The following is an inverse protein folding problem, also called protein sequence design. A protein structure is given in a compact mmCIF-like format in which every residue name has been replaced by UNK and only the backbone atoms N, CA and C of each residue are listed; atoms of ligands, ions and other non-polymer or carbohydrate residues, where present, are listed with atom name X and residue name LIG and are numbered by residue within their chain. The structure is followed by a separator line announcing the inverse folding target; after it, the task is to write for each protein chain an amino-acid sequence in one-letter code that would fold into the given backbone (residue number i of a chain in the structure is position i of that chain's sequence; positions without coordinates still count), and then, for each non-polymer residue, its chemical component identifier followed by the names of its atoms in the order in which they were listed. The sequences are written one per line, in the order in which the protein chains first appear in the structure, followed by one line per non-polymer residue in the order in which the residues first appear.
data_IF_932152589662
#
_entry.id   IF_932152589662
#
_cell.length_a   1.000
_cell.length_b   1.000
_cell.length_c   1.000
_cell.angle_alpha   90.00
_cell.angle_beta   90.00
_cell.angle_gamma   90.00
#
_symmetry.space_group_name_H-M   'P 1'
#
loop_
_entity.id
_entity.type
_entity.pdbx_description
1 polymer ?
#
# COMPACT_ATOMS: atom_id res chain seq x y z
N UNK A 1 21.51 -39.35 56.62
CA UNK A 1 20.36 -38.54 56.50
C UNK A 1 19.61 -38.54 54.46
N UNK A 2 18.70 -39.48 54.33
CA UNK A 2 18.05 -38.91 52.81
C UNK A 2 17.22 -38.35 53.15
N UNK A 3 16.37 -37.25 52.67
CA UNK A 3 15.36 -36.40 52.78
C UNK A 3 14.60 -37.29 51.41
N UNK A 4 13.37 -38.03 52.15
CA UNK A 4 12.63 -38.25 51.76
C UNK A 4 11.85 -37.16 50.57
N UNK A 5 11.84 -37.11 49.28
CA UNK A 5 10.94 -36.64 48.51
C UNK A 5 9.05 -36.43 48.59
N UNK A 6 8.90 -35.37 48.95
CA UNK A 6 7.29 -35.82 50.06
C UNK A 6 6.37 -35.18 49.09
N UNK A 7 6.86 -34.83 47.86
CA UNK A 7 5.83 -33.80 46.92
C UNK A 7 5.95 -34.00 45.47
N UNK A 8 6.11 -35.32 44.63
CA UNK A 8 5.67 -35.21 43.41
C UNK A 8 4.24 -36.23 42.99
N UNK A 9 3.28 -35.24 43.16
CA UNK A 9 2.17 -36.60 43.00
C UNK A 9 1.94 -36.65 41.60
N UNK A 10 1.76 -37.53 40.57
CA UNK A 10 1.74 -37.89 39.28
C UNK A 10 0.09 -36.62 39.03
N UNK A 11 -0.61 -36.34 39.77
CA UNK A 11 -1.90 -35.57 39.19
C UNK A 11 -0.86 -33.86 39.15
N UNK A 12 -0.09 -33.74 40.54
CA UNK A 12 0.56 -32.49 40.41
C UNK A 12 1.84 -32.34 38.80
N UNK A 13 2.16 -32.82 38.42
CA UNK A 13 3.23 -32.92 37.31
C UNK A 13 1.76 -33.27 35.92
N UNK A 14 0.61 -33.57 35.93
CA UNK A 14 -0.54 -33.61 34.33
C UNK A 14 -0.95 -31.90 34.81
N UNK A 15 -0.78 -31.24 35.96
CA UNK A 15 -1.54 -30.11 36.19
C UNK A 15 -0.51 -29.43 35.98
N UNK A 16 0.73 -29.45 36.22
CA UNK A 16 1.71 -28.59 35.90
C UNK A 16 1.90 -28.68 34.02
N UNK A 17 2.08 -29.77 33.56
CA UNK A 17 1.67 -29.83 31.94
C UNK A 17 0.95 -28.97 31.27
N UNK A 18 -0.11 -29.41 31.71
CA UNK A 18 -1.28 -28.56 30.99
C UNK A 18 -1.33 -27.02 31.18
N UNK A 19 -0.83 -26.70 32.51
CA UNK A 19 -0.82 -25.49 32.37
C UNK A 19 0.57 -25.21 31.75
N UNK A 20 1.68 -25.34 31.49
CA UNK A 20 2.62 -24.87 31.16
C UNK A 20 1.87 -24.87 29.22
N UNK A 21 1.97 -26.29 28.93
CA UNK A 21 1.22 -25.97 27.24
C UNK A 21 0.37 -24.29 27.34
N UNK A 22 -0.58 -24.74 27.80
CA UNK A 22 -1.73 -23.14 27.35
C UNK A 22 -0.97 -22.15 27.41
N UNK A 23 0.14 -21.82 28.61
CA UNK A 23 1.02 -20.70 28.71
C UNK A 23 1.34 -20.65 27.14
N UNK A 24 2.11 -21.76 26.62
CA UNK A 24 3.10 -21.78 25.23
C UNK A 24 1.96 -21.13 24.19
N UNK A 25 1.06 -22.04 24.21
CA UNK A 25 0.22 -21.70 22.94
C UNK A 25 -0.45 -20.38 23.30
N UNK A 26 -0.45 -19.63 24.40
CA UNK A 26 -1.21 -18.35 24.38
C UNK A 26 -0.38 -17.45 24.14
N UNK A 27 1.33 -17.53 24.88
CA UNK A 27 2.69 -16.79 24.22
C UNK A 27 3.06 -17.01 22.80
N UNK A 28 2.59 -18.10 21.80
CA UNK A 28 2.48 -18.69 20.73
C UNK A 28 1.54 -17.23 19.75
N UNK A 29 0.23 -17.22 19.87
CA UNK A 29 -0.71 -16.54 19.59
C UNK A 29 -0.27 -15.26 19.30
N UNK A 30 0.21 -14.83 20.68
CA UNK A 30 0.64 -13.51 20.64
C UNK A 30 1.52 -13.15 20.00
N UNK A 31 3.05 -14.24 20.00
CA UNK A 31 3.80 -13.77 18.93
C UNK A 31 3.60 -13.85 17.68
N UNK A 32 2.23 -14.96 16.62
CA UNK A 32 1.96 -14.86 15.86
C UNK A 32 1.16 -13.36 15.21
N UNK A 33 0.65 -12.78 15.67
CA UNK A 33 -0.04 -11.91 16.01
C UNK A 33 0.68 -10.22 15.71
N UNK A 34 1.75 -10.44 16.53
CA UNK A 34 2.32 -9.69 16.55
C UNK A 34 3.38 -9.47 15.52
N UNK A 35 4.00 -10.78 14.54
CA UNK A 35 4.98 -11.00 13.24
C UNK A 35 3.89 -10.48 12.11
N UNK A 36 2.17 -10.61 12.16
CA UNK A 36 1.36 -10.83 10.99
C UNK A 36 1.16 -9.05 11.14
N UNK A 37 1.46 -7.83 12.61
CA UNK A 37 0.89 -7.13 12.73
C UNK A 37 2.64 -5.92 12.17
N UNK A 38 3.61 -6.24 12.18
CA UNK A 38 4.72 -6.28 11.40
C UNK A 38 4.96 -5.56 10.19
N UNK A 39 4.32 -7.41 9.52
CA UNK A 39 4.06 -7.19 8.39
C UNK A 39 3.26 -6.48 7.29
N UNK A 40 1.68 -5.92 7.95
CA UNK A 40 0.93 -5.29 7.73
C UNK A 40 1.39 -3.64 7.54
N UNK A 41 2.04 -3.35 8.76
CA UNK A 41 2.96 -2.22 9.26
C UNK A 41 3.73 -1.20 7.46
N UNK A 42 4.62 -2.99 7.79
CA UNK A 42 5.82 -2.23 6.23
C UNK A 42 5.31 -2.38 5.07
N UNK A 43 4.49 -2.92 4.63
CA UNK A 43 3.04 -3.21 3.33
C UNK A 43 2.19 -1.66 3.52
N UNK A 44 1.61 -1.11 4.42
CA UNK A 44 1.35 0.26 4.59
C UNK A 44 2.49 1.30 4.25
N UNK A 45 3.71 1.29 5.34
CA UNK A 45 4.46 2.32 5.10
C UNK A 45 5.60 2.16 3.40
N UNK A 46 5.39 1.63 2.99
CA UNK A 46 5.59 1.42 1.65
C UNK A 46 4.61 2.72 0.36
N UNK A 47 3.65 1.64 0.39
CA UNK A 47 2.31 2.28 0.49
C UNK A 47 2.87 3.94 0.48
N UNK A 48 2.85 4.22 1.76
CA UNK A 48 2.77 5.94 2.20
C UNK A 48 4.13 6.72 1.88
N UNK A 49 4.76 5.73 1.50
CA UNK A 49 6.19 6.43 1.24
C UNK A 49 6.22 6.67 -0.24
N UNK A 50 5.10 5.58 -1.47
CA UNK A 50 4.97 6.10 -2.87
C UNK A 50 4.13 7.18 -3.08
N UNK A 51 3.26 7.15 -2.20
CA UNK A 51 2.17 8.09 -2.56
C UNK A 51 2.53 9.58 -1.85
N UNK A 52 3.86 10.16 -0.97
CA UNK A 52 4.14 10.89 -0.92
C UNK A 52 5.35 11.61 -1.89
N UNK A 53 6.02 10.24 -2.00
CA UNK A 53 6.88 10.47 -3.13
C UNK A 53 6.40 11.27 -4.28
N UNK A 54 5.17 10.59 -4.98
CA UNK A 54 4.58 11.02 -6.46
C UNK A 54 3.66 12.41 -6.36
N UNK A 55 3.29 12.67 -4.57
CA UNK A 55 2.54 13.63 -4.56
C UNK A 55 3.31 14.78 -4.62
N UNK A 56 4.47 15.09 -3.72
CA UNK A 56 5.27 15.75 -3.57
C UNK A 56 5.91 15.97 -5.48
N UNK A 57 6.38 15.11 -6.28
CA UNK A 57 6.80 15.89 -7.49
C UNK A 57 5.95 15.63 -8.23
N UNK A 58 4.24 15.40 -8.47
CA UNK A 58 3.29 15.81 -8.88
C UNK A 58 3.01 16.87 -8.96
N UNK A 59 2.68 17.85 -7.48
CA UNK A 59 2.71 18.85 -7.07
C UNK A 59 3.36 19.40 -7.25
N UNK A 60 4.79 19.17 -6.94
CA UNK A 60 5.82 20.68 -7.77
C UNK A 60 5.90 21.04 -9.52
N UNK A 61 5.38 19.95 -9.90
CA UNK A 61 5.43 20.40 -11.49
C UNK A 61 4.24 21.27 -12.13
N UNK A 62 2.55 20.39 -11.36
CA UNK A 62 1.65 21.46 -11.80
C UNK A 62 1.93 22.27 -11.42
N UNK A 63 2.86 23.09 -9.81
CA UNK A 63 3.02 24.53 -9.17
C UNK A 63 3.93 25.26 -10.48
N UNK A 64 4.76 24.65 -10.83
CA UNK A 64 6.00 25.17 -11.76
C UNK A 64 5.33 25.40 -13.29
N UNK A 65 4.88 24.44 -13.73
CA UNK A 65 4.43 24.63 -15.21
C UNK A 65 3.20 24.20 -15.50
N UNK A 66 2.06 23.73 -14.63
CA UNK A 66 1.22 23.66 -15.11
C UNK A 66 0.86 21.98 -15.51
N UNK A 67 0.15 21.78 -16.23
CA UNK A 67 -0.10 20.68 -16.63
C UNK A 67 -0.59 20.65 -18.27
N UNK A 68 -0.05 19.85 -18.88
CA UNK A 68 -0.40 19.85 -20.41
C UNK A 68 -1.03 18.71 -20.91
N UNK A 69 -2.23 18.80 -21.39
CA UNK A 69 -3.29 17.44 -21.60
C UNK A 69 -2.99 16.75 -22.51
N UNK A 70 -2.14 17.70 -24.03
CA UNK A 70 -1.76 17.19 -25.19
C UNK A 70 -0.57 16.15 -24.73
N UNK A 71 0.53 16.87 -23.86
CA UNK A 71 1.26 16.40 -23.78
C UNK A 71 1.40 16.23 -22.37
N UNK A 72 1.36 14.93 -21.77
CA UNK A 72 1.37 14.86 -19.67
C UNK A 72 2.43 14.67 -20.00
N UNK A 73 3.36 14.98 -18.38
CA UNK A 73 4.31 14.79 -17.93
C UNK A 73 4.76 13.62 -17.45
N UNK A 74 3.59 13.51 -16.54
CA UNK A 74 3.63 11.96 -15.67
C UNK A 74 2.31 11.79 -16.19
N UNK A 75 2.55 9.84 -16.34
CA UNK A 75 1.48 9.26 -16.93
C UNK A 75 1.38 8.26 -15.49
N UNK A 76 0.35 7.61 -15.68
CA UNK A 76 0.19 6.33 -14.73
C UNK A 76 -0.34 5.23 -15.99
N UNK A 77 0.44 4.17 -15.87
CA UNK A 77 -0.16 2.67 -16.18
C UNK A 77 0.09 1.49 -15.56
N UNK A 78 -0.61 0.88 -15.56
CA UNK A 78 -1.29 -0.52 -14.84
C UNK A 78 -1.36 -1.69 -15.61
N UNK A 79 -0.03 -2.16 -15.60
CA UNK A 79 -0.25 -3.71 -16.33
C UNK A 79 -0.72 -4.95 -15.13
N UNK A 80 -0.71 -6.20 -15.76
CA UNK A 80 -0.96 -7.29 -14.96
C UNK A 80 0.48 -8.17 -14.75
N UNK A 81 0.76 -8.19 -13.63
CA UNK A 81 2.17 -8.91 -13.65
C UNK A 81 2.22 -10.07 -12.94
N UNK A 82 3.04 -11.09 -13.20
CA UNK A 82 2.74 -12.52 -12.57
C UNK A 82 3.86 -12.48 -11.34
N UNK A 83 3.74 -12.17 -10.74
CA UNK A 83 4.18 -12.03 -9.16
C UNK A 83 4.11 -14.10 -8.44
N UNK A 84 5.01 -14.66 -8.98
CA UNK A 84 5.00 -15.89 -7.66
C UNK A 84 3.92 -16.44 -7.89
N UNK A 85 3.37 -16.84 -8.89
CA UNK A 85 2.23 -17.54 -9.36
C UNK A 85 0.68 -16.88 -8.55
N UNK A 86 1.12 -15.47 -8.18
CA UNK A 86 -0.28 -14.87 -8.46
C UNK A 86 -0.64 -13.75 -9.61
N UNK A 87 -1.66 -13.42 -10.16
CA UNK A 87 -2.11 -12.32 -10.82
C UNK A 87 -1.39 -10.89 -10.29
N UNK A 88 -0.91 -9.83 -10.15
CA UNK A 88 -0.92 -8.36 -9.33
C UNK A 88 -1.00 -7.81 -10.56
N UNK A 89 -2.01 -6.47 -10.41
CA UNK A 89 -1.87 -5.44 -11.03
C UNK A 89 -1.25 -4.39 -10.38
N UNK A 90 0.42 -3.98 -11.07
CA UNK A 90 1.44 -2.68 -10.99
C UNK A 90 1.06 -1.78 -11.82
N UNK A 91 0.99 -1.06 -10.89
CA UNK A 91 0.77 0.44 -11.80
C UNK A 91 1.87 1.06 -11.51
N UNK A 92 2.29 1.90 -12.43
CA UNK A 92 3.43 2.67 -12.18
C UNK A 92 3.44 4.09 -12.92
N UNK A 93 3.78 5.00 -12.32
CA UNK A 93 4.19 6.57 -12.96
C UNK A 93 5.18 6.70 -13.38
N UNK A 94 5.45 7.55 -14.50
CA UNK A 94 6.40 7.32 -15.34
C UNK A 94 6.58 8.78 -15.81
N UNK A 95 8.08 9.36 -15.89
CA UNK A 95 7.93 11.06 -16.02
C UNK A 95 8.50 11.07 -17.67
N UNK A 96 7.32 11.42 -18.70
CA UNK A 96 7.48 11.36 -20.14
C UNK A 96 8.93 12.03 -20.63
N UNK A 97 8.98 12.85 -19.65
CA UNK A 97 10.25 13.71 -20.24
C UNK A 97 11.57 13.51 -20.53
N UNK A 98 11.69 11.95 -19.63
CA UNK A 98 12.96 11.66 -19.14
C UNK A 98 13.30 9.88 -19.22
N UNK A 99 12.07 9.38 -20.33
CA UNK A 99 11.24 8.37 -20.62
C UNK A 99 11.62 7.27 -19.39
N UNK A 100 11.55 7.83 -17.80
CA UNK A 100 12.27 7.12 -16.90
C UNK A 100 10.38 6.33 -16.05
N UNK A 101 10.77 5.40 -15.30
CA UNK A 101 9.56 4.73 -14.22
C UNK A 101 9.99 5.70 -13.30
N UNK A 102 9.07 6.54 -12.41
CA UNK A 102 9.21 7.35 -10.99
C UNK A 102 9.32 6.13 -10.10
N UNK A 103 7.80 5.53 -9.84
CA UNK A 103 7.48 4.73 -8.44
C UNK A 103 6.27 3.44 -9.21
N UNK A 104 6.60 2.36 -9.19
CA UNK A 104 5.83 1.14 -9.35
C UNK A 104 5.24 1.19 -8.01
N UNK A 105 3.62 0.22 -7.87
CA UNK A 105 3.22 0.05 -6.68
C UNK A 105 2.11 -0.80 -7.04
N UNK A 106 2.27 -1.73 -6.15
CA UNK A 106 0.90 -3.04 -6.77
C UNK A 106 -0.53 -2.06 -6.28
N UNK A 107 -1.69 -2.39 -7.03
CA UNK A 107 -2.81 -2.08 -7.02
C UNK A 107 -3.53 -3.39 -6.11
N UNK A 108 -4.35 -2.89 -5.11
CA UNK A 108 -5.21 -4.34 -4.48
C UNK A 108 -6.07 -4.39 -4.76
N UNK A 109 -6.36 -4.99 -5.94
CA UNK A 109 -7.86 -5.42 -6.64
C UNK A 109 -8.61 -6.79 -6.11
N UNK A 110 -9.64 -6.91 -6.10
CA UNK A 110 -11.06 -7.80 -4.84
C UNK A 110 -10.56 -9.12 -6.46
N UNK A 111 -10.23 -10.50 -5.62
CA UNK A 111 -10.21 -11.59 -6.35
C UNK A 111 -10.90 -11.63 -7.64
N UNK A 112 -12.17 -11.17 -7.86
CA UNK A 112 -13.11 -11.59 -8.89
C UNK A 112 -12.92 -11.40 -9.86
N UNK A 113 -11.86 -10.32 -10.68
CA UNK A 113 -11.22 -10.00 -12.37
C UNK A 113 -10.54 -9.08 -12.51
N UNK A 114 -9.11 -9.71 -12.00
CA UNK A 114 -8.06 -8.77 -11.72
C UNK A 114 -7.83 -8.83 -13.45
N UNK A 115 -8.11 -9.44 -14.80
CA UNK A 115 -7.92 -9.40 -15.80
C UNK A 115 -8.01 -7.74 -16.48
N UNK A 116 -9.95 -7.46 -16.11
CA UNK A 116 -9.95 -6.79 -16.69
C UNK A 116 -10.41 -5.52 -16.05
N UNK A 117 -10.36 -5.79 -14.67
CA UNK A 117 -10.36 -4.25 -13.74
C UNK A 117 -8.72 -4.03 -13.65
N UNK A 118 -7.86 -4.22 -13.84
CA UNK A 118 -6.58 -3.53 -14.36
C UNK A 118 -6.05 -2.52 -15.04
N UNK A 119 -6.58 -2.74 -16.26
CA UNK A 119 -6.22 -1.92 -17.36
C UNK A 119 -7.46 -1.17 -17.85
N UNK A 120 -8.95 -1.53 -17.48
CA UNK A 120 -9.96 -0.77 -17.65
C UNK A 120 -10.64 0.83 -17.27
N UNK A 121 -9.55 1.04 -16.38
CA UNK A 121 -9.64 2.51 -16.20
C UNK A 121 -8.61 3.35 -16.38
N UNK A 122 -9.01 3.78 -17.62
CA UNK A 122 -7.71 5.11 -17.97
C UNK A 122 -7.39 6.06 -16.83
N UNK A 123 -6.78 5.85 -15.65
CA UNK A 123 -6.66 6.88 -14.66
C UNK A 123 -5.86 7.79 -15.40
N UNK A 124 -6.34 9.11 -15.90
CA UNK A 124 -5.64 9.79 -16.12
C UNK A 124 -5.20 10.33 -14.29
N UNK A 125 -4.09 10.45 -14.19
CA UNK A 125 -3.21 10.61 -12.81
C UNK A 125 -3.44 12.55 -12.49
N UNK A 126 -3.99 13.22 -13.50
CA UNK A 126 -3.91 14.36 -13.15
C UNK A 126 -4.92 14.78 -14.67
N UNK A 127 -6.45 15.02 -13.76
CA UNK A 127 -7.76 15.84 -14.32
C UNK A 127 -7.64 17.21 -14.29
N UNK A 128 -8.17 18.02 -15.17
CA UNK A 128 -8.56 19.98 -14.87
C UNK A 128 -10.28 19.54 -14.10
N UNK A 129 -10.33 20.37 -13.18
CA UNK A 129 -11.47 20.70 -12.17
C UNK A 129 -12.12 21.58 -13.47
N UNK A 130 -13.63 21.09 -13.72
CA UNK A 130 -14.52 21.91 -14.04
C UNK A 130 -14.71 23.23 -13.54
N UNK A 131 -14.85 24.29 -14.44
CA UNK A 131 -15.07 25.46 -13.95
C UNK A 131 -13.67 26.14 -13.70
N UNK A 132 -12.29 25.10 -13.30
CA UNK A 132 -11.02 26.02 -12.56
C UNK A 132 -10.11 25.98 -13.54
N UNK A 133 -9.65 26.23 -14.32
CA UNK A 133 -8.57 26.01 -15.14
C UNK A 133 -7.10 26.16 -14.67
N UNK A 134 -7.17 26.15 -13.14
CA UNK A 134 -5.88 26.28 -12.03
C UNK A 134 -6.31 25.67 -11.33
N UNK A 135 -7.01 24.60 -11.30
CA UNK A 135 -7.27 23.60 -10.43
C UNK A 135 -7.39 22.19 -10.76
N UNK A 136 -6.34 21.53 -10.73
CA UNK A 136 -6.04 19.96 -10.94
C UNK A 136 -6.50 18.97 -9.92
N UNK A 137 -7.03 17.71 -10.18
CA UNK A 137 -7.48 16.94 -9.26
C UNK A 137 -6.44 15.45 -10.07
N UNK A 138 -5.77 15.53 -8.71
CA UNK A 138 -4.91 14.16 -8.51
C UNK A 138 -5.06 12.85 -8.16
N UNK A 139 -4.92 11.31 -9.00
CA UNK A 139 -5.86 10.41 -8.43
C UNK A 139 -4.50 9.63 -8.36
N UNK A 140 -4.48 8.56 -6.94
CA UNK A 140 -3.68 7.55 -7.19
C UNK A 140 -4.46 6.39 -6.59
N UNK A 141 -4.56 5.11 -7.58
CA UNK A 141 -5.26 4.02 -7.02
C UNK A 141 -3.73 2.90 -5.96
N UNK A 142 -3.78 3.57 -5.17
CA UNK A 142 -2.62 3.07 -4.00
C UNK A 142 -3.77 2.63 -2.94
N UNK A 143 -4.98 2.98 -2.23
CA UNK A 143 -5.27 2.75 -1.20
C UNK A 143 -5.39 0.76 -1.42
N UNK A 144 -6.07 0.57 0.14
CA UNK A 144 -6.32 -1.04 0.19
C UNK A 144 -7.83 -1.15 -0.61
N UNK A 145 -8.23 -2.38 -1.26
CA UNK A 145 -8.98 -2.12 -2.48
C UNK A 145 -9.34 -1.92 -3.44
N UNK A 146 -7.77 -0.99 -3.75
CA UNK A 146 -7.81 -0.23 -4.79
C UNK A 146 -8.52 1.17 -5.69
N UNK A 147 -8.80 1.63 -4.23
CA UNK A 147 -9.23 3.00 -4.31
C UNK A 147 -8.72 4.17 -4.57
N UNK A 148 -8.87 5.26 -5.56
CA UNK A 148 -8.27 5.97 -5.18
C UNK A 148 -8.03 7.18 -4.41
N UNK A 149 -6.85 7.63 -3.98
CA UNK A 149 -6.49 8.80 -3.27
C UNK A 149 -6.64 9.35 -3.85
N UNK A 150 -7.19 11.27 -4.12
CA UNK A 150 -7.50 12.25 -5.12
C UNK A 150 -7.26 13.41 -3.71
N UNK A 151 -6.79 14.45 -4.14
CA UNK A 151 -5.87 15.49 -3.85
C UNK A 151 -6.05 16.18 -5.06
N UNK A 152 -5.82 17.41 -4.46
CA UNK A 152 -6.13 19.43 -5.41
C UNK A 152 -5.03 19.97 -5.14
N UNK A 153 -4.52 20.27 -6.48
CA UNK A 153 -3.00 21.02 -6.91
C UNK A 153 -3.67 22.18 -7.42
N UNK A 154 -3.47 23.17 -7.05
CA UNK A 154 -3.63 24.83 -7.62
C UNK A 154 -2.42 25.39 -8.37
N UNK A 155 -2.38 25.72 -9.47
CA UNK A 155 -1.30 25.88 -10.59
C UNK A 155 -1.44 27.91 -9.49
N UNK A 156 0.61 27.84 -9.72
CA UNK A 156 0.87 29.56 -9.05
C UNK A 156 -0.03 30.55 -9.21
N UNK A 157 0.02 30.85 -10.93
CA UNK A 157 -0.29 31.57 -11.50
C UNK A 157 -2.19 31.92 -11.26
N UNK A 158 -2.47 31.28 -10.77
CA UNK A 158 -4.22 31.47 -10.33
C UNK A 158 -4.72 32.31 -9.29
N UNK A 159 -3.66 32.28 -8.19
CA UNK A 159 -3.42 32.37 -6.89
C UNK A 159 -3.26 34.08 -6.88
N UNK A 160 -2.77 34.60 -7.33
CA UNK A 160 -2.20 36.15 -7.68
C UNK A 160 -3.27 36.92 -8.52
#
# INVERSE_FOLDING_TARGET
MQKRQRGFTLVELMVAMVIGTIIILGAGQLFLTTFQTFQNVDQISRKQENLIFIAQRVTQEIRQSGHDHDNPRFILECEVEQVKEKAQCTCTVSDTDRDQPLVSFPRDLSRDDISNQCAELAYELIEPVPNNDALYRVSLPIENNGESIIFHVAHRDAVL
#
